data_IF_010587892009
#
_entry.id   IF_010587892009
#
_cell.length_a   1.000
_cell.length_b   1.000
_cell.length_c   1.000
_cell.angle_alpha   90.00
_cell.angle_beta   90.00
_cell.angle_gamma   90.00
#
_symmetry.space_group_name_H-M   'P 1'
#
loop_
_entity.id
_entity.type
_entity.pdbx_description
1 polymer ?
#
# COMPACT_ATOMS: atom_id res chain seq x y z
N UNK A 1 -9.77 -34.56 -0.85
CA UNK A 1 -8.68 -33.62 -0.23
C UNK A 1 -7.62 -33.11 -0.72
N UNK A 2 -7.68 -32.29 -1.10
CA UNK A 2 -6.81 -31.10 -1.99
C UNK A 2 -5.28 -30.81 -1.17
N UNK A 3 -5.41 -30.73 0.38
CA UNK A 3 -3.96 -30.82 0.97
C UNK A 3 -3.50 -32.00 1.57
N UNK A 4 -4.03 -33.26 1.47
CA UNK A 4 -3.40 -34.50 1.60
C UNK A 4 -3.10 -34.30 3.50
N UNK A 5 -4.20 -34.07 4.16
CA UNK A 5 -4.50 -33.77 5.63
C UNK A 5 -5.55 -34.85 6.22
N UNK A 6 -5.99 -35.39 5.27
CA UNK A 6 -7.01 -36.33 5.68
C UNK A 6 -6.71 -38.13 4.80
N UNK A 7 -6.78 -38.58 5.47
CA UNK A 7 -6.64 -40.29 4.75
C UNK A 7 -7.74 -40.96 4.86
N UNK A 8 -8.06 -41.70 3.88
CA UNK A 8 -9.38 -42.57 3.50
C UNK A 8 -8.87 -43.72 4.17
N UNK A 9 -9.48 -44.40 5.25
CA UNK A 9 -9.34 -45.84 5.01
C UNK A 9 -10.62 -46.33 5.27
N UNK A 10 -10.50 -47.37 4.73
CA UNK A 10 -11.88 -48.34 4.53
C UNK A 10 -11.78 -49.84 5.04
N UNK A 11 -12.32 -50.04 5.86
CA UNK A 11 -12.68 -51.38 6.87
C UNK A 11 -14.03 -52.08 6.47
N UNK A 12 -14.14 -53.00 6.08
CA UNK A 12 -15.61 -53.78 6.65
C UNK A 12 -16.78 -52.49 5.65
N UNK A 13 -16.18 -52.50 4.46
CA UNK A 13 -17.30 -51.27 3.26
C UNK A 13 -17.50 -50.29 3.81
N UNK A 14 -16.62 -49.94 4.88
CA UNK A 14 -17.24 -48.65 5.44
C UNK A 14 -16.20 -47.67 5.34
N UNK A 15 -16.30 -46.21 4.85
CA UNK A 15 -14.95 -45.39 4.95
C UNK A 15 -14.87 -44.73 5.94
N UNK A 16 -13.76 -44.44 6.57
CA UNK A 16 -13.56 -44.11 7.72
C UNK A 16 -12.18 -43.12 7.49
N UNK A 17 -12.48 -41.56 7.86
CA UNK A 17 -11.44 -40.51 7.85
C UNK A 17 -10.00 -40.53 8.91
N UNK A 18 -8.86 -40.77 8.80
CA UNK A 18 -8.15 -40.01 9.77
C UNK A 18 -7.23 -39.34 9.37
N UNK A 19 -7.22 -38.46 10.30
CA UNK A 19 -6.29 -37.33 10.60
C UNK A 19 -4.67 -37.86 10.35
N UNK A 20 -4.15 -37.07 9.32
CA UNK A 20 -2.44 -36.77 8.94
C UNK A 20 -1.87 -36.13 10.31
N UNK A 21 -0.33 -36.53 10.68
CA UNK A 21 0.08 -35.88 11.72
C UNK A 21 0.72 -34.84 11.29
N UNK A 22 0.47 -33.57 12.54
CA UNK A 22 0.11 -32.30 12.22
C UNK A 22 1.69 -32.02 11.78
N UNK A 23 2.79 -32.75 11.78
CA UNK A 23 4.20 -32.74 11.06
C UNK A 23 3.65 -32.06 9.46
N UNK A 24 2.90 -32.81 8.66
CA UNK A 24 2.63 -32.52 7.26
C UNK A 24 1.91 -31.25 7.53
N UNK A 25 1.39 -30.64 8.40
CA UNK A 25 1.12 -29.19 7.73
C UNK A 25 2.48 -28.02 8.07
N UNK A 26 3.60 -28.82 8.08
CA UNK A 26 4.70 -28.00 8.69
C UNK A 26 5.59 -28.22 7.02
N UNK A 27 5.59 -29.31 6.40
CA UNK A 27 5.86 -29.86 4.82
C UNK A 27 5.15 -28.62 4.08
N UNK A 28 3.73 -28.66 3.75
CA UNK A 28 2.87 -27.95 3.16
C UNK A 28 3.57 -26.57 3.29
N UNK A 29 3.73 -26.23 4.36
CA UNK A 29 4.00 -24.64 4.72
C UNK A 29 5.43 -24.41 3.65
N UNK A 30 6.19 -25.37 3.93
CA UNK A 30 7.55 -25.47 3.37
C UNK A 30 7.61 -25.43 1.80
N UNK A 31 7.04 -26.18 1.60
CA UNK A 31 6.29 -26.12 0.04
C UNK A 31 5.86 -24.95 -0.55
N UNK A 32 4.45 -24.52 -0.13
CA UNK A 32 4.29 -22.90 -0.68
C UNK A 32 5.34 -21.96 -0.36
N UNK A 33 6.29 -22.22 0.81
CA UNK A 33 7.41 -20.82 0.84
C UNK A 33 8.62 -21.23 -0.32
N UNK A 34 8.29 -22.39 -0.79
CA UNK A 34 9.66 -22.45 -1.89
C UNK A 34 8.75 -22.59 -3.31
N UNK A 35 7.62 -22.44 -3.86
CA UNK A 35 7.01 -22.08 -4.59
C UNK A 35 6.93 -20.36 -4.52
N UNK A 36 6.82 -19.75 -3.66
CA UNK A 36 6.55 -18.22 -3.66
C UNK A 36 8.07 -17.74 -3.73
N UNK A 37 9.10 -18.57 -3.73
CA UNK A 37 10.66 -18.19 -3.88
C UNK A 37 10.71 -18.18 -5.12
N UNK A 38 10.23 -19.40 -5.59
CA UNK A 38 10.65 -19.59 -7.06
C UNK A 38 10.17 -18.56 -7.88
N UNK A 39 8.72 -18.63 -7.39
CA UNK A 39 8.14 -17.25 -8.48
C UNK A 39 8.16 -15.60 -8.22
N UNK A 40 9.13 -15.25 -6.64
CA UNK A 40 9.85 -14.88 -6.87
C UNK A 40 11.54 -14.59 -7.75
N UNK A 41 11.91 -15.72 -8.03
CA UNK A 41 12.88 -15.76 -8.79
C UNK A 41 12.95 -15.03 -10.47
N UNK A 42 11.41 -16.01 -10.90
CA UNK A 42 11.17 -15.45 -12.38
C UNK A 42 10.69 -14.56 -12.59
N UNK A 43 9.66 -13.54 -11.20
CA UNK A 43 9.12 -12.07 -11.32
C UNK A 43 10.40 -11.38 -11.75
N UNK A 44 11.41 -11.72 -11.18
CA UNK A 44 12.48 -10.60 -10.83
C UNK A 44 13.70 -11.19 -11.86
N UNK A 45 13.82 -12.04 -12.94
CA UNK A 45 13.80 -11.99 -14.34
C UNK A 45 12.96 -11.66 -15.54
N UNK A 46 11.98 -11.40 -14.97
CA UNK A 46 10.86 -10.61 -16.20
C UNK A 46 10.15 -9.02 -16.10
N UNK A 47 11.24 -8.48 -14.54
CA UNK A 47 10.48 -7.21 -14.28
C UNK A 47 11.16 -6.18 -15.21
N UNK A 48 13.42 -6.09 -16.14
CA UNK A 48 13.40 -5.77 -16.97
C UNK A 48 12.74 -5.52 -17.97
N UNK A 49 12.07 -6.52 -18.32
CA UNK A 49 11.07 -6.68 -19.92
C UNK A 49 9.86 -5.62 -19.40
N UNK A 50 9.75 -6.17 -18.30
CA UNK A 50 8.40 -5.53 -18.04
C UNK A 50 8.03 -3.93 -17.67
N UNK A 51 9.70 -3.66 -17.17
CA UNK A 51 10.30 -1.96 -16.90
C UNK A 51 10.12 -1.08 -18.28
N UNK A 52 10.82 -2.30 -19.36
CA UNK A 52 11.03 -1.56 -20.71
C UNK A 52 9.61 -1.18 -20.98
N UNK A 53 8.54 -2.32 -21.66
CA UNK A 53 7.36 -1.81 -21.91
C UNK A 53 6.48 -0.79 -21.84
N UNK A 54 6.80 -0.70 -19.95
CA UNK A 54 5.88 0.25 -19.22
C UNK A 54 6.32 1.60 -19.72
N UNK A 55 7.65 1.91 -19.54
CA UNK A 55 8.37 3.26 -19.96
C UNK A 55 8.97 3.43 -21.39
N UNK A 56 7.88 2.63 -22.26
CA UNK A 56 7.84 2.92 -23.80
C UNK A 56 6.70 3.61 -23.89
N UNK A 57 5.34 3.59 -22.82
CA UNK A 57 4.18 4.28 -23.39
C UNK A 57 4.37 5.72 -23.28
N UNK A 58 4.17 6.50 -24.25
CA UNK A 58 4.45 7.79 -24.09
C UNK A 58 3.39 8.53 -23.21
N UNK A 59 4.07 9.29 -22.62
CA UNK A 59 3.05 10.08 -21.71
C UNK A 59 1.86 10.98 -22.46
N UNK A 60 1.12 10.06 -22.55
CA UNK A 60 -0.29 10.39 -22.52
C UNK A 60 -0.98 11.01 -21.18
N UNK A 61 -1.56 12.17 -20.87
CA UNK A 61 -2.26 12.65 -19.69
C UNK A 61 -3.12 11.57 -19.63
N UNK A 62 -3.28 10.54 -18.94
CA UNK A 62 -3.88 9.18 -18.54
C UNK A 62 -4.71 9.48 -16.68
N UNK A 63 -5.76 9.33 -16.93
CA UNK A 63 -6.71 9.15 -15.84
C UNK A 63 -7.13 7.15 -15.46
N UNK A 64 -6.74 7.36 -14.06
CA UNK A 64 -6.66 5.74 -13.76
C UNK A 64 -7.39 5.98 -12.27
N UNK A 65 -8.69 4.85 -12.26
CA UNK A 65 -9.04 5.08 -11.04
C UNK A 65 -8.98 3.69 -10.09
N UNK A 66 -8.25 4.10 -9.10
CA UNK A 66 -7.87 3.00 -8.48
C UNK A 66 -8.92 2.67 -7.04
N UNK A 67 -8.60 1.79 -6.90
CA UNK A 67 -10.12 1.59 -5.68
C UNK A 67 -9.33 0.96 -4.42
N UNK A 68 -10.07 0.77 -3.45
CA UNK A 68 -9.98 0.75 -2.04
C UNK A 68 -8.90 1.45 -1.54
N UNK A 69 -8.20 0.27 -0.23
CA UNK A 69 -6.72 0.52 0.57
C UNK A 69 -5.81 0.26 -0.22
N UNK A 70 -5.99 -0.72 -1.23
CA UNK A 70 -4.75 -0.61 -2.35
C UNK A 70 -4.22 -0.21 -3.23
N UNK A 71 -5.09 0.72 -3.65
CA UNK A 71 -5.21 1.95 -4.84
C UNK A 71 -4.53 3.34 -4.23
N UNK A 72 -5.18 3.28 -3.13
CA UNK A 72 -4.31 4.47 -2.14
C UNK A 72 -2.57 4.43 -1.77
N UNK A 73 -2.70 3.07 -1.81
CA UNK A 73 -0.83 2.40 -1.15
C UNK A 73 -0.11 2.67 -2.46
N UNK A 74 -0.52 2.07 -3.84
CA UNK A 74 -0.37 2.38 -5.20
C UNK A 74 0.30 3.55 -5.26
N UNK A 75 -0.52 4.87 -5.19
CA UNK A 75 -0.71 6.20 -6.00
C UNK A 75 0.56 6.38 -4.73
N UNK A 76 0.58 6.07 -3.94
CA UNK A 76 1.13 7.23 -2.59
C UNK A 76 2.81 6.47 -2.90
N UNK A 77 2.84 5.02 -3.16
CA UNK A 77 4.03 4.67 -3.46
C UNK A 77 4.87 4.61 -4.89
N UNK A 78 3.88 5.20 -5.72
CA UNK A 78 4.35 5.72 -7.11
C UNK A 78 4.58 6.97 -6.88
N UNK A 79 4.13 8.06 -6.16
CA UNK A 79 3.95 9.63 -6.25
C UNK A 79 5.60 9.97 -5.34
N UNK A 80 5.72 8.95 -4.23
CA UNK A 80 6.87 8.29 -3.76
C UNK A 80 8.59 8.45 -4.71
N UNK A 81 7.86 7.53 -5.38
CA UNK A 81 8.80 6.90 -6.25
C UNK A 81 9.49 7.76 -7.57
N UNK A 82 8.62 8.68 -7.82
CA UNK A 82 8.83 10.02 -8.81
C UNK A 82 9.84 10.79 -8.24
N UNK A 83 8.69 11.17 -6.73
CA UNK A 83 9.67 12.18 -6.51
C UNK A 83 11.58 12.21 -5.69
N UNK A 84 11.81 13.35 -6.24
CA UNK A 84 13.56 13.77 -6.25
C UNK A 84 13.66 14.35 -4.32
N UNK A 85 14.87 13.62 -4.07
CA UNK A 85 15.43 15.09 -2.99
C UNK A 85 15.02 16.39 -2.79
N UNK A 86 14.42 16.71 -2.01
CA UNK A 86 14.16 18.12 -2.38
C UNK A 86 12.72 18.81 -2.62
N UNK A 87 12.29 17.74 -3.27
CA UNK A 87 10.51 18.41 -4.09
C UNK A 87 9.87 18.15 -2.75
N UNK A 88 8.57 18.44 -2.94
CA UNK A 88 7.64 18.70 -1.78
C UNK A 88 6.35 18.23 -2.49
N UNK A 89 5.65 17.28 -1.52
CA UNK A 89 4.29 16.85 -1.50
C UNK A 89 3.50 17.80 -1.12
N UNK A 90 2.15 18.20 -2.09
CA UNK A 90 1.24 19.11 -1.02
C UNK A 90 0.02 18.33 -1.13
N UNK A 91 -0.84 18.20 0.07
CA UNK A 91 -1.48 17.57 0.72
C UNK A 91 -2.88 18.67 0.81
N UNK A 92 -4.12 18.18 0.26
CA UNK A 92 -4.89 19.47 0.70
C UNK A 92 -6.63 18.31 1.14
N UNK A 93 -6.91 18.65 2.14
CA UNK A 93 -7.94 17.96 2.96
C UNK A 93 -8.14 16.55 3.89
N UNK A 94 -6.67 16.31 3.96
CA UNK A 94 -6.49 15.13 5.21
C UNK A 94 -7.68 14.73 6.08
N UNK A 95 -7.75 13.91 5.88
CA UNK A 95 -9.33 13.71 7.01
C UNK A 95 -9.02 12.83 8.12
N UNK A 96 -9.96 12.53 8.76
CA UNK A 96 -10.00 11.69 9.85
C UNK A 96 -10.39 10.13 9.76
N UNK A 97 -10.81 10.19 8.42
CA UNK A 97 -11.37 8.58 7.74
C UNK A 97 -9.83 8.25 6.85
N UNK A 98 -8.99 8.43 6.10
CA UNK A 98 -7.74 8.42 6.08
C UNK A 98 -6.79 8.37 7.15
N UNK A 99 -6.78 9.05 8.01
CA UNK A 99 -6.01 8.29 9.29
C UNK A 99 -6.45 7.63 9.69
N UNK A 100 -7.39 7.20 10.26
CA UNK A 100 -8.38 5.89 10.93
C UNK A 100 -7.64 4.72 9.99
N UNK A 101 -8.06 4.88 8.77
CA UNK A 101 -8.22 3.51 8.02
C UNK A 101 -6.41 3.14 7.59
N UNK A 102 -5.70 4.14 7.41
CA UNK A 102 -4.17 3.71 7.08
C UNK A 102 -2.88 4.27 7.78
N UNK A 103 -3.43 4.61 9.13
CA UNK A 103 -1.97 5.44 9.71
C UNK A 103 -0.77 4.64 10.32
N UNK A 104 -0.95 3.29 9.96
CA UNK A 104 0.06 2.66 10.89
C UNK A 104 1.21 2.85 8.77
N UNK A 105 0.35 2.57 7.87
CA UNK A 105 0.96 2.58 6.60
C UNK A 105 1.45 3.89 6.41
N UNK A 106 0.58 5.26 6.68
CA UNK A 106 1.76 6.26 6.53
C UNK A 106 2.88 6.90 7.80
N UNK A 107 2.59 6.39 9.16
CA UNK A 107 3.59 6.63 9.61
C UNK A 107 5.10 5.86 9.05
N UNK A 108 4.76 4.63 8.41
CA UNK A 108 6.20 4.22 7.61
C UNK A 108 6.60 5.28 6.44
N UNK A 109 5.67 5.28 5.57
CA UNK A 109 5.69 6.08 4.33
C UNK A 109 6.32 7.63 4.64
N UNK A 110 5.75 8.33 5.60
CA UNK A 110 6.41 9.48 6.19
C UNK A 110 7.82 9.25 6.35
N UNK A 111 8.32 8.13 7.47
CA UNK A 111 9.94 7.69 7.75
C UNK A 111 10.63 7.48 6.26
N UNK A 112 9.97 6.84 5.39
CA UNK A 112 10.76 6.68 3.73
C UNK A 112 11.01 8.16 3.29
N UNK A 113 10.02 9.55 3.35
CA UNK A 113 10.06 10.26 2.48
C UNK A 113 10.89 10.71 3.28
N UNK A 114 11.12 11.02 4.69
CA UNK A 114 12.29 11.96 5.40
C UNK A 114 13.37 11.42 4.82
N UNK A 115 13.83 10.06 4.61
CA UNK A 115 15.00 9.78 4.40
C UNK A 115 15.66 9.94 3.14
N UNK A 116 14.40 9.68 2.26
CA UNK A 116 14.64 10.17 0.32
C UNK A 116 14.65 11.63 0.38
N UNK A 117 14.45 12.36 1.61
CA UNK A 117 14.53 13.82 1.53
C UNK A 117 13.54 14.98 0.55
N UNK A 118 12.43 14.54 0.87
CA UNK A 118 11.23 15.17 0.03
C UNK A 118 10.31 15.58 1.19
N UNK A 119 10.22 16.64 0.61
CA UNK A 119 9.49 17.78 1.73
C UNK A 119 7.74 17.36 1.77
N UNK A 120 6.76 17.63 2.72
CA UNK A 120 5.40 18.06 2.58
C UNK A 120 4.99 19.23 2.95
N UNK A 121 3.54 19.56 2.42
CA UNK A 121 2.97 20.76 3.16
C UNK A 121 1.37 20.27 2.84
N UNK A 122 0.81 19.99 3.96
CA UNK A 122 -0.43 19.81 3.83
C UNK A 122 -1.58 20.44 5.16
N UNK A 123 -2.58 20.28 4.43
CA UNK A 123 -4.06 21.12 5.01
C UNK A 123 -4.84 19.64 5.58
N UNK A 124 -4.76 19.73 6.93
CA UNK A 124 -5.33 19.22 7.50
C UNK A 124 -7.53 20.00 7.84
N UNK A 125 -8.32 18.80 7.45
CA UNK A 125 -9.65 19.22 8.13
C UNK A 125 -9.67 19.52 9.65
N UNK A 126 -10.56 20.07 10.34
CA UNK A 126 -10.86 19.74 11.70
C UNK A 126 -10.61 18.74 12.83
N UNK A 127 -11.05 17.64 11.97
CA UNK A 127 -11.67 16.72 12.77
C UNK A 127 -10.39 15.29 12.63
N UNK A 128 -9.60 15.91 12.24
CA UNK A 128 -8.35 15.28 11.86
C UNK A 128 -7.00 16.21 12.42
N UNK A 129 -7.20 16.97 13.63
CA UNK A 129 -6.24 17.43 14.40
C UNK A 129 -5.25 17.00 14.98
N UNK A 130 -6.04 15.50 15.37
CA UNK A 130 -4.75 14.79 15.99
C UNK A 130 -3.71 14.37 15.54
N UNK A 131 -3.93 13.82 14.29
CA UNK A 131 -3.11 13.16 13.28
C UNK A 131 -2.29 14.56 12.41
N UNK A 132 -2.72 15.45 12.34
CA UNK A 132 -1.92 16.64 12.39
C UNK A 132 -0.95 17.11 13.03
N UNK A 133 -0.97 17.33 14.27
CA UNK A 133 -0.27 17.36 15.45
C UNK A 133 0.63 16.39 15.64
N UNK A 134 0.36 15.17 15.32
CA UNK A 134 1.69 13.86 15.40
C UNK A 134 2.66 13.92 13.97
N UNK A 135 1.64 14.74 12.90
CA UNK A 135 2.65 14.98 11.95
C UNK A 135 3.39 16.08 11.69
N UNK A 136 2.88 17.07 12.22
CA UNK A 136 3.81 18.19 12.08
C UNK A 136 5.29 18.56 13.24
N UNK A 137 5.03 17.42 14.43
CA UNK A 137 6.37 17.06 15.12
C UNK A 137 7.58 16.40 13.74
N UNK A 138 7.13 16.41 12.74
CA UNK A 138 8.00 15.17 11.84
C UNK A 138 9.00 16.38 10.98
N UNK A 139 10.07 15.62 10.61
CA UNK A 139 11.23 16.58 9.83
C UNK A 139 10.37 17.36 8.54
N UNK A 140 10.91 18.00 7.79
CA UNK A 140 10.60 18.28 6.38
C UNK A 140 9.00 18.37 6.37
N UNK A 141 8.14 18.69 7.03
CA UNK A 141 6.67 18.73 7.15
C UNK A 141 6.46 20.23 7.51
N UNK A 142 5.52 20.88 6.85
CA UNK A 142 4.92 22.19 7.55
C UNK A 142 2.79 21.69 7.08
N UNK A 143 2.29 21.49 8.28
CA UNK A 143 0.92 21.18 8.43
C UNK A 143 0.16 22.74 8.73
N UNK A 144 -1.11 23.25 7.88
CA UNK A 144 -2.28 24.08 8.26
C UNK A 144 -3.36 23.60 8.66
N UNK A 145 -4.04 23.91 9.45
CA UNK A 145 -5.57 23.33 9.56
C UNK A 145 -6.23 24.45 8.66
N UNK A 146 -7.31 23.76 7.85
CA UNK A 146 -8.26 24.26 7.17
C UNK A 146 -8.72 25.20 7.68
N UNK A 147 -9.95 26.44 7.75
CA UNK A 147 -10.61 27.14 8.31
C UNK A 147 -12.04 26.48 9.03
N UNK A 148 -12.39 27.03 9.98
CA UNK A 148 -13.94 26.14 10.49
C UNK A 148 -14.64 25.72 9.44
N UNK A 149 -15.05 26.78 8.47
CA UNK A 149 -16.12 26.81 7.39
C UNK A 149 -16.35 26.09 6.35
N UNK A 150 -14.78 25.62 6.28
CA UNK A 150 -14.23 24.35 4.80
C UNK A 150 -14.06 23.59 5.50
N UNK A 151 -15.29 22.66 4.74
CA UNK A 151 -15.04 21.24 4.76
C UNK A 151 -14.21 20.72 3.54
N UNK A 152 -13.90 19.97 3.16
CA UNK A 152 -13.85 18.61 1.36
C UNK A 152 -14.10 17.35 1.83
N UNK A 153 -14.87 17.31 1.15
CA UNK A 153 -15.37 15.70 0.56
C UNK A 153 -14.43 14.60 0.04
N UNK A 154 -13.30 15.31 -0.37
CA UNK A 154 -12.27 14.42 -1.35
C UNK A 154 -10.87 14.97 -0.28
N UNK A 155 -9.33 14.39 -0.34
CA UNK A 155 -8.33 15.07 -0.27
C UNK A 155 -7.88 14.78 -1.49
N UNK A 156 -6.77 15.81 -1.76
CA UNK A 156 -6.19 15.75 -3.35
C UNK A 156 -4.57 15.73 -2.52
N UNK A 157 -3.67 15.31 -3.53
CA UNK A 157 -2.44 15.17 -2.98
C UNK A 157 -1.68 15.55 -4.72
N UNK A 158 -0.67 16.39 -4.74
CA UNK A 158 -0.10 16.66 -5.43
C UNK A 158 1.65 16.83 -5.31
N UNK A 159 1.91 15.74 -6.47
CA UNK A 159 3.82 15.76 -6.51
C UNK A 159 4.11 15.77 -7.94
N UNK A 160 4.94 16.59 -8.41
CA UNK A 160 5.45 17.25 -9.66
C UNK A 160 3.91 17.16 -10.59
N UNK A 161 3.90 15.76 -11.75
CA UNK A 161 2.80 15.98 -12.63
C UNK A 161 1.60 14.93 -12.35
N UNK A 162 2.04 14.90 -11.07
CA UNK A 162 1.27 13.56 -10.02
C UNK A 162 -0.21 14.34 -9.45
N UNK A 163 -1.47 13.86 -9.90
CA UNK A 163 -2.14 14.73 -9.08
C UNK A 163 -3.71 13.29 -8.86
N UNK A 164 -3.69 12.99 -7.16
CA UNK A 164 -4.29 12.13 -6.58
C UNK A 164 -5.69 12.69 -6.26
N UNK A 165 -6.72 12.47 -6.46
CA UNK A 165 -8.12 12.83 -5.51
C UNK A 165 -8.84 11.62 -5.36
N UNK A 166 -8.35 11.63 -3.51
CA UNK A 166 -9.41 10.60 -2.98
C UNK A 166 -10.62 11.10 -2.32
N UNK A 167 -11.36 9.96 -2.46
CA UNK A 167 -12.79 10.31 -1.52
C UNK A 167 -12.88 8.49 -0.91
N UNK A 168 -13.05 9.32 0.60
CA UNK A 168 -13.43 8.16 1.87
C UNK A 168 -14.77 7.82 2.03
#
# INVERSE_FOLDING_TARGET
NKKGLIGIVIENNRKSFEAKSPEMLKEDLQEQEEDIKNKKEEFDELLPELKTIYETHDVKQEAEVLQGLRGIKSFDEEMLNKSLKGDTIYILGSSKEAGESLEAYFLDWQKRRIKKGVKIKALYTRDALEFAKKREKMKLTEIRILPPKITTPVAIDIAGDMVGTFVF
#
